data_IF_934676870892
#
_entry.id   IF_934676870892
#
_cell.length_a   1.000
_cell.length_b   1.000
_cell.length_c   1.000
_cell.angle_alpha   90.00
_cell.angle_beta   90.00
_cell.angle_gamma   90.00
#
_symmetry.space_group_name_H-M   'P 1'
#
loop_
_entity.id
_entity.type
_entity.pdbx_description
1 polymer ?
#
# COMPACT_ATOMS: atom_id res chain seq x y z
N UNK A 1 -19.30 -4.93 -3.18
CA UNK A 1 -20.35 -4.80 -2.64
C UNK A 1 -21.79 -4.10 -3.10
N UNK A 2 -22.80 -4.49 -2.78
CA UNK A 2 -24.11 -3.85 -3.38
C UNK A 2 -24.84 -3.18 -2.08
N UNK A 3 -24.40 -2.44 -1.69
CA UNK A 3 -25.04 -1.26 -0.78
C UNK A 3 -25.09 0.29 -1.28
N UNK A 4 -25.95 1.21 -0.75
CA UNK A 4 -26.36 2.58 -1.22
C UNK A 4 -24.67 2.82 -0.84
N UNK A 5 -24.25 4.25 -1.32
CA UNK A 5 -23.75 4.87 -0.65
C UNK A 5 -23.16 5.38 0.82
N UNK A 6 -23.05 5.31 1.67
CA UNK A 6 -23.06 6.03 3.40
C UNK A 6 -21.53 6.35 3.65
N UNK A 7 -21.45 7.72 4.20
CA UNK A 7 -20.35 8.07 5.01
C UNK A 7 -19.79 7.30 5.96
N UNK A 8 -18.97 6.88 5.95
CA UNK A 8 -18.15 5.73 7.00
C UNK A 8 -16.34 5.40 6.97
N UNK A 9 -16.16 5.34 7.80
CA UNK A 9 -14.93 5.15 8.22
C UNK A 9 -14.14 4.16 7.50
N UNK A 10 -13.17 3.97 6.33
CA UNK A 10 -12.93 2.48 6.07
C UNK A 10 -12.12 2.22 7.20
N UNK A 11 -12.06 1.07 7.60
CA UNK A 11 -10.68 0.60 8.79
C UNK A 11 -10.53 -0.94 7.87
N UNK A 12 -9.01 -1.20 8.33
CA UNK A 12 -9.14 -2.74 7.76
C UNK A 12 -8.55 -2.95 9.30
N UNK A 13 -8.87 -4.06 9.25
CA UNK A 13 -8.42 -4.83 11.29
C UNK A 13 -6.93 -5.61 10.18
N UNK A 14 -5.59 -5.32 11.49
CA UNK A 14 -4.96 -6.31 11.19
C UNK A 14 -4.39 -6.94 13.11
N UNK A 15 -3.98 -7.97 12.88
CA UNK A 15 -3.19 -8.82 14.29
C UNK A 15 -2.02 -7.91 14.69
N UNK A 16 -2.19 -7.75 15.77
CA UNK A 16 -0.88 -6.67 16.83
C UNK A 16 0.35 -7.79 16.31
N UNK A 17 1.44 -7.67 15.58
CA UNK A 17 3.10 -8.15 15.85
C UNK A 17 2.59 -9.40 14.44
N UNK A 18 1.38 -9.47 13.69
CA UNK A 18 1.07 -9.68 12.11
C UNK A 18 1.78 -9.38 11.12
N UNK A 19 1.81 -9.95 10.22
CA UNK A 19 2.52 -10.07 8.67
C UNK A 19 1.23 -9.29 7.46
N UNK A 20 1.27 -8.49 7.05
CA UNK A 20 0.49 -7.51 6.33
C UNK A 20 0.84 -7.89 4.87
N UNK A 21 1.13 -7.91 3.49
CA UNK A 21 1.15 -7.76 2.60
C UNK A 21 -0.24 -6.44 2.13
N UNK A 22 0.88 -5.48 1.71
CA UNK A 22 -0.06 -4.50 0.41
C UNK A 22 0.68 -4.34 -0.74
N UNK A 23 -0.50 -4.56 -1.70
CA UNK A 23 -0.52 -4.31 -2.85
C UNK A 23 -1.09 -3.15 -3.43
N UNK A 24 -0.24 -1.83 -4.32
CA UNK A 24 -0.57 -0.91 -4.67
C UNK A 24 -0.84 -1.38 -6.47
N UNK A 25 -2.08 -0.82 -7.25
CA UNK A 25 -1.88 -0.90 -8.29
C UNK A 25 -2.34 0.12 -9.14
N UNK A 26 -1.39 0.85 -9.67
CA UNK A 26 -1.51 1.99 -10.80
C UNK A 26 -2.43 2.00 -12.34
N UNK A 27 -3.21 2.01 -11.79
CA UNK A 27 -4.49 2.23 -13.52
C UNK A 27 -3.91 3.47 -13.71
N UNK A 28 -3.94 4.69 -13.40
CA UNK A 28 -3.90 5.79 -13.90
C UNK A 28 -2.59 6.11 -14.60
N UNK A 29 -2.65 7.13 -14.91
CA UNK A 29 -1.26 7.68 -15.79
C UNK A 29 -0.49 8.79 -15.13
N UNK A 30 -0.41 8.96 -14.22
CA UNK A 30 -0.05 10.32 -12.86
C UNK A 30 0.52 8.92 -11.99
N UNK A 31 2.19 9.58 -11.55
CA UNK A 31 2.27 9.03 -10.63
C UNK A 31 1.73 9.21 -9.17
N UNK A 32 1.67 7.84 -8.71
CA UNK A 32 1.29 7.84 -7.23
C UNK A 32 1.90 7.85 -5.80
N UNK A 33 1.56 8.58 -5.07
CA UNK A 33 2.66 8.45 -3.40
C UNK A 33 1.86 8.20 -2.41
N UNK A 34 2.10 7.06 -1.69
CA UNK A 34 1.32 6.61 -0.50
C UNK A 34 2.57 6.86 0.50
N UNK A 35 1.89 6.69 1.58
CA UNK A 35 2.50 6.92 3.02
C UNK A 35 1.86 6.33 3.97
N UNK A 36 2.26 5.17 5.13
CA UNK A 36 2.19 4.80 5.98
C UNK A 36 2.37 5.68 7.48
N UNK A 37 1.20 6.02 7.95
CA UNK A 37 1.87 6.27 9.49
C UNK A 37 2.00 4.88 10.38
N UNK A 38 3.13 5.77 11.60
CA UNK A 38 3.02 4.72 12.45
C UNK A 38 3.96 3.43 12.15
N UNK A 39 4.01 3.19 11.11
CA UNK A 39 5.56 2.40 10.83
C UNK A 39 5.61 2.34 9.47
N UNK A 40 6.80 1.44 9.46
CA UNK A 40 7.75 1.63 8.32
C UNK A 40 7.45 0.30 7.49
N UNK A 41 7.05 0.21 6.04
CA UNK A 41 7.10 -1.11 5.29
C UNK A 41 8.83 -1.33 4.35
N UNK A 42 8.62 -2.50 3.72
CA UNK A 42 9.92 -3.08 2.89
C UNK A 42 9.02 -2.84 1.58
N UNK A 43 9.54 -2.59 0.63
CA UNK A 43 9.36 -2.73 -0.57
C UNK A 43 9.96 -3.90 -1.03
N UNK A 44 8.82 -4.83 -1.40
CA UNK A 44 9.74 -6.36 -2.17
C UNK A 44 9.53 -6.41 -3.99
N UNK A 45 8.54 -5.75 -4.45
CA UNK A 45 8.37 -6.10 -5.73
C UNK A 45 7.89 -4.77 -6.47
N UNK A 46 8.32 -4.48 -7.68
CA UNK A 46 7.71 -3.57 -8.43
C UNK A 46 7.90 -3.99 -9.94
N UNK A 47 6.78 -4.06 -10.85
CA UNK A 47 6.49 -4.51 -12.15
C UNK A 47 5.21 -3.47 -12.64
N UNK A 48 6.04 -3.65 -14.15
CA UNK A 48 4.95 -3.33 -15.55
C UNK A 48 3.99 -3.91 -15.15
N UNK A 49 2.42 -3.46 -15.07
CA UNK A 49 0.79 -4.23 -15.14
C UNK A 49 0.63 -4.49 -14.17
N UNK A 50 -0.35 -5.55 -14.31
CA UNK A 50 -1.27 -6.02 -12.92
C UNK A 50 -0.97 -7.45 -12.07
N UNK A 51 -0.63 -6.30 -10.99
CA UNK A 51 0.05 -7.71 -10.01
C UNK A 51 -1.01 -8.89 -10.34
N UNK A 52 -0.24 -10.10 -10.45
CA UNK A 52 -0.74 -12.03 -10.00
C UNK A 52 0.01 -12.05 -8.89
N UNK A 53 -1.08 -12.98 -8.60
CA UNK A 53 -0.17 -14.00 -7.51
C UNK A 53 1.10 -14.44 -7.70
N UNK A 54 1.85 -14.73 -9.23
CA UNK A 54 3.05 -15.28 -10.03
C UNK A 54 4.07 -14.04 -9.04
N UNK A 55 3.74 -12.95 -9.17
CA UNK A 55 4.58 -11.75 -8.57
C UNK A 55 5.19 -12.19 -7.38
N UNK A 56 4.82 -13.10 -6.22
CA UNK A 56 5.14 -12.91 -5.34
C UNK A 56 6.53 -14.07 -5.61
N UNK A 57 6.78 -14.51 -6.31
CA UNK A 57 8.34 -15.22 -6.86
C UNK A 57 9.35 -14.33 -6.90
N UNK A 58 9.14 -12.83 -7.57
CA UNK A 58 9.88 -12.05 -7.64
C UNK A 58 10.49 -11.32 -6.40
N UNK A 59 9.48 -11.49 -5.31
CA UNK A 59 9.83 -10.28 -4.18
C UNK A 59 11.14 -10.91 -3.79
N UNK A 60 12.07 -9.58 -3.01
CA UNK A 60 13.12 -9.28 -2.57
C UNK A 60 12.72 -9.45 -1.06
N UNK A 61 13.07 -10.71 -0.88
CA UNK A 61 12.66 -10.92 0.89
C UNK A 61 14.37 -10.80 1.63
N UNK A 62 15.29 -10.63 0.94
CA UNK A 62 16.18 -10.84 1.26
C UNK A 62 16.78 -9.59 2.05
N UNK A 63 17.24 -8.05 0.90
CA UNK A 63 17.79 -7.12 1.35
C UNK A 63 16.55 -5.73 1.26
N UNK A 64 15.26 -6.15 1.06
CA UNK A 64 14.25 -4.91 0.91
C UNK A 64 14.48 -3.86 1.71
N UNK A 65 14.34 -2.45 1.25
CA UNK A 65 14.28 -1.26 1.45
C UNK A 65 12.87 -0.71 2.57
N UNK A 66 13.84 -0.77 4.00
CA UNK A 66 12.10 0.08 4.64
C UNK A 66 11.86 1.54 4.06
N UNK A 67 10.75 1.44 4.15
CA UNK A 67 10.41 3.14 3.66
C UNK A 67 8.86 3.05 4.87
N UNK A 68 8.84 4.61 4.83
CA UNK A 68 7.16 5.15 4.98
C UNK A 68 6.35 6.04 3.68
N UNK A 69 7.34 6.38 2.77
CA UNK A 69 7.29 6.52 2.04
C UNK A 69 7.15 5.75 0.65
N UNK A 70 6.52 5.68 -0.62
CA UNK A 70 6.75 5.41 -1.76
C UNK A 70 6.06 5.93 -2.71
N UNK A 71 6.37 6.02 -3.89
CA UNK A 71 6.17 6.19 -5.20
C UNK A 71 6.48 5.25 -6.01
N UNK A 72 4.97 5.19 -7.15
CA UNK A 72 4.93 4.49 -7.84
C UNK A 72 4.49 4.89 -9.33
N UNK A 73 4.80 4.46 -10.77
CA UNK A 73 4.86 5.01 -11.56
C UNK A 73 3.08 4.89 -12.53
N UNK A 74 2.84 5.33 -13.25
CA UNK A 74 1.48 4.79 -14.16
C UNK A 74 1.47 3.21 -14.65
N UNK A 75 0.99 2.70 -14.45
CA UNK A 75 0.94 1.12 -15.03
C UNK A 75 1.63 0.84 -14.28
N UNK A 76 2.18 0.42 -13.24
CA UNK A 76 3.27 -0.30 -12.39
C UNK A 76 1.83 -1.04 -11.21
N UNK A 77 2.85 -2.07 -10.81
CA UNK A 77 2.23 -2.68 -9.47
C UNK A 77 3.43 -2.37 -8.61
N UNK A 78 3.27 -2.32 -7.11
CA UNK A 78 4.08 -2.29 -6.08
C UNK A 78 3.46 -3.37 -5.09
N UNK A 79 3.99 -4.54 -4.76
CA UNK A 79 3.95 -5.18 -3.34
C UNK A 79 5.03 -4.57 -2.33
N UNK A 80 4.18 -4.41 -1.43
CA UNK A 80 4.89 -4.20 0.28
C UNK A 80 5.13 -5.10 1.24
N UNK A 81 6.00 -5.20 2.02
CA UNK A 81 5.32 -5.91 3.65
C UNK A 81 5.12 -5.48 4.40
N UNK A 82 4.51 -5.45 5.33
CA UNK A 82 4.51 -4.78 6.83
C UNK A 82 4.07 -5.42 7.67
N UNK A 83 4.99 -5.37 8.78
CA UNK A 83 4.83 -5.63 10.26
C UNK A 83 3.95 -4.58 11.46
N UNK A 84 2.93 -5.18 11.72
CA UNK A 84 1.82 -4.49 12.48
C UNK A 84 2.26 -4.43 13.90
N UNK A 85 3.74 -4.10 14.07
CA UNK A 85 4.06 -4.08 15.84
C UNK A 85 3.80 -2.52 16.07
N UNK A 86 3.22 -2.19 15.80
CA UNK A 86 3.03 -0.61 16.16
C UNK A 86 1.16 -0.79 16.69
N UNK A 87 0.62 -0.85 17.84
CA UNK A 87 -0.86 -0.94 18.27
C UNK A 87 -1.62 0.73 18.05
N UNK A 88 -2.22 0.59 17.48
CA UNK A 88 -2.90 2.10 16.97
C UNK A 88 -3.68 1.83 16.07
N UNK A 89 -4.60 3.40 15.42
CA UNK A 89 -5.25 3.19 14.02
C UNK A 89 -4.17 4.39 13.50
N UNK A 90 -3.87 3.88 12.21
CA UNK A 90 -2.75 4.37 10.99
C UNK A 90 -3.25 4.85 10.18
N UNK A 91 -3.12 6.09 9.60
CA UNK A 91 -3.76 6.17 7.86
C UNK A 91 -2.31 5.53 6.89
N UNK A 92 -3.18 5.30 6.04
CA UNK A 92 -2.34 4.35 4.85
C UNK A 92 -2.84 5.63 3.71
N UNK A 93 -2.37 6.80 2.97
CA UNK A 93 -3.07 7.85 2.34
C UNK A 93 -1.49 8.14 1.44
N UNK A 94 -2.27 8.48 0.35
CA UNK A 94 -1.57 9.57 -0.58
C UNK A 94 -1.07 10.66 -0.03
N UNK A 95 -0.39 10.87 -0.76
CA UNK A 95 0.77 12.47 -0.55
C UNK A 95 0.49 13.53 -1.30
N UNK A 96 -0.19 13.49 -2.80
CA UNK A 96 -0.47 13.91 -3.04
C UNK A 96 -2.31 14.66 -2.77
N UNK A 97 -2.00 16.07 -2.51
CA UNK A 97 -3.05 16.89 -1.70
C UNK A 97 -4.12 16.85 -2.30
N UNK A 98 -4.36 17.30 -3.82
CA UNK A 98 -5.61 17.09 -4.33
C UNK A 98 -5.92 15.54 -4.33
N UNK A 99 -5.28 14.55 -4.37
CA UNK A 99 -6.18 13.50 -3.89
C UNK A 99 -6.27 13.31 -2.69
N UNK A 100 -5.76 13.84 -2.12
CA UNK A 100 -5.93 13.00 -0.38
C UNK A 100 -7.34 14.41 -0.20
N UNK A 101 -7.33 15.54 -0.84
CA UNK A 101 -8.00 16.12 -0.27
C UNK A 101 -9.95 15.46 -1.26
N UNK A 102 -9.73 14.50 -2.06
CA UNK A 102 -10.94 13.72 -2.45
C UNK A 102 -11.06 12.46 -1.93
N UNK A 103 -10.26 11.87 -0.96
CA UNK A 103 -10.67 10.97 0.03
C UNK A 103 -9.75 9.93 -1.53
#
# INVERSE_FOLDING_TARGET
MNRPAKVDTSLINGTFKGFMEIIFQNNDTTVQNYHLDGSAFFVVGMDVGVWTENSRSTYNKWNGVARCTTQYRSSLDLGQLVVLDNAGIWNLRTQNLDSWYLG
#
